data_IF_690108930673
#
_entry.id   IF_690108930673
#
_cell.length_a   1.000
_cell.length_b   1.000
_cell.length_c   1.000
_cell.angle_alpha   90.00
_cell.angle_beta   90.00
_cell.angle_gamma   90.00
#
_symmetry.space_group_name_H-M   'P 1'
#
loop_
_entity.id
_entity.type
_entity.pdbx_description
1 polymer ?
#
# COMPACT_ATOMS: atom_id res chain seq x y z
N UNK A 1 -4.99 -3.78 3.35
CA UNK A 1 -4.85 -4.64 4.04
C UNK A 1 -6.22 -4.69 4.78
N UNK A 2 -6.33 -4.38 5.24
CA UNK A 2 -7.87 -4.82 6.39
C UNK A 2 -9.13 -3.90 5.89
N UNK A 3 -9.16 -3.76 5.07
CA UNK A 3 -10.03 -2.96 3.75
C UNK A 3 -10.51 -3.97 2.75
N UNK A 4 -12.08 -4.11 2.34
CA UNK A 4 -12.43 -4.83 1.02
C UNK A 4 -12.33 -4.14 -0.09
N UNK A 5 -11.65 -4.71 -1.28
CA UNK A 5 -12.36 -4.12 -2.64
C UNK A 5 -12.74 -3.76 -3.16
N UNK A 6 -13.26 -2.36 -3.55
CA UNK A 6 -14.10 -1.37 -3.78
C UNK A 6 -15.26 -1.92 -4.72
N UNK A 7 -14.95 -3.48 -5.51
CA UNK A 7 -16.21 -4.24 -6.60
C UNK A 7 -16.82 -4.77 -5.63
N UNK A 8 -16.13 -5.95 -5.07
CA UNK A 8 -16.74 -6.67 -3.90
C UNK A 8 -17.50 -6.00 -2.10
N UNK A 9 -17.58 -4.79 -2.21
CA UNK A 9 -17.75 -4.79 -0.50
C UNK A 9 -17.26 -3.22 -0.60
N UNK A 10 -16.85 -2.90 0.96
CA UNK A 10 -16.31 -1.19 1.65
C UNK A 10 -14.90 -1.50 1.45
N UNK A 11 -14.65 -1.13 0.93
CA UNK A 11 -12.94 0.01 0.91
C UNK A 11 -12.58 0.99 1.47
N UNK A 12 -13.39 1.65 2.53
CA UNK A 12 -12.93 2.02 3.50
C UNK A 12 -13.18 2.43 4.70
N UNK A 13 -14.07 1.28 5.40
CA UNK A 13 -14.29 0.97 6.97
C UNK A 13 -13.42 -0.31 6.99
N UNK A 14 -12.90 -0.30 8.41
CA UNK A 14 -12.51 -1.36 8.96
C UNK A 14 -13.22 -2.55 8.55
N UNK A 15 -12.13 -3.97 8.25
CA UNK A 15 -12.95 -5.09 8.17
C UNK A 15 -12.36 -6.21 8.99
N UNK A 16 -12.99 -6.62 10.28
CA UNK A 16 -12.83 -7.13 11.24
C UNK A 16 -12.41 -8.95 10.60
N UNK A 17 -12.91 -9.38 9.81
CA UNK A 17 -12.39 -10.32 9.34
C UNK A 17 -11.21 -10.62 8.54
N UNK A 18 -10.55 -9.35 8.38
CA UNK A 18 -9.22 -9.33 7.16
C UNK A 18 -8.55 -9.21 8.00
N UNK A 19 -8.76 -8.40 9.18
CA UNK A 19 -7.78 -8.16 10.46
C UNK A 19 -7.68 -9.91 11.47
N UNK A 20 -8.69 -10.35 11.50
CA UNK A 20 -8.64 -11.32 11.70
C UNK A 20 -7.74 -12.66 11.46
N UNK A 21 -7.27 -12.41 9.27
CA UNK A 21 -6.54 -13.27 9.10
C UNK A 21 -5.16 -12.93 8.63
N UNK A 22 -4.88 -11.27 9.27
CA UNK A 22 -3.88 -11.03 9.79
C UNK A 22 -3.23 -11.40 11.09
N UNK A 23 -4.00 -11.44 11.66
CA UNK A 23 -3.92 -12.39 13.26
C UNK A 23 -3.42 -14.00 13.27
N UNK A 24 -4.25 -14.42 12.32
CA UNK A 24 -3.82 -15.78 12.22
C UNK A 24 -2.43 -16.01 11.76
N UNK A 25 -2.06 -15.15 10.57
CA UNK A 25 -0.92 -14.95 10.14
C UNK A 25 0.04 -14.79 11.09
N UNK A 26 -0.27 -13.68 11.94
CA UNK A 26 0.65 -13.24 13.43
C UNK A 26 1.19 -14.11 14.27
N UNK A 27 -0.08 -15.36 14.75
CA UNK A 27 -0.18 -16.87 15.61
C UNK A 27 0.72 -17.36 15.37
N UNK A 28 0.79 -17.64 13.60
CA UNK A 28 1.49 -18.73 13.17
C UNK A 28 3.41 -18.39 12.55
N UNK A 29 3.36 -16.77 12.60
CA UNK A 29 5.13 -16.74 11.51
C UNK A 29 5.48 -15.56 12.79
N UNK A 30 4.33 -14.51 13.44
CA UNK A 30 5.40 -13.77 14.90
C UNK A 30 6.02 -14.00 15.65
N UNK A 31 6.74 -13.05 15.88
CA UNK A 31 7.86 -13.56 17.40
C UNK A 31 7.55 -13.26 18.88
N UNK A 32 7.56 -13.48 19.57
CA UNK A 32 7.23 -13.93 21.07
C UNK A 32 7.87 -12.57 21.36
N UNK A 33 7.34 -12.05 22.52
CA UNK A 33 7.17 -10.63 23.38
C UNK A 33 7.71 -11.17 24.79
N UNK A 34 8.51 -10.54 25.69
CA UNK A 34 8.49 -10.72 26.89
C UNK A 34 7.26 -9.95 27.55
N UNK A 35 6.53 -8.71 27.00
CA UNK A 35 5.35 -8.12 27.53
C UNK A 35 4.19 -8.63 26.58
N UNK A 36 4.04 -8.83 25.69
CA UNK A 36 2.75 -9.14 24.73
C UNK A 36 2.38 -10.20 25.08
N UNK A 37 3.57 -11.50 25.22
CA UNK A 37 3.16 -12.87 25.10
C UNK A 37 4.14 -13.42 23.48
N UNK A 38 3.86 -14.88 23.52
CA UNK A 38 3.90 -15.57 22.12
C UNK A 38 2.96 -14.83 21.19
N UNK A 39 3.55 -14.97 20.26
CA UNK A 39 3.69 -14.72 18.88
C UNK A 39 2.97 -13.67 19.08
N UNK A 40 3.69 -12.86 19.53
CA UNK A 40 2.68 -11.22 19.51
C UNK A 40 3.05 -10.21 18.81
N UNK A 41 4.43 -10.48 17.86
CA UNK A 41 5.42 -9.25 17.50
C UNK A 41 4.77 -9.80 15.99
N UNK A 42 4.33 -8.64 15.19
CA UNK A 42 4.59 -8.57 13.97
C UNK A 42 5.65 -8.43 13.31
N UNK A 43 6.35 -9.46 11.96
CA UNK A 43 7.21 -9.07 11.41
C UNK A 43 7.77 -9.66 10.64
N UNK A 44 8.11 -9.19 9.58
CA UNK A 44 8.47 -8.86 7.86
C UNK A 44 7.85 -10.57 7.45
N UNK A 45 8.15 -11.39 8.05
CA UNK A 45 7.62 -12.73 7.22
C UNK A 45 5.82 -12.69 7.64
N UNK A 46 5.24 -12.40 8.55
CA UNK A 46 3.99 -12.43 8.49
C UNK A 46 3.20 -11.28 7.52
N UNK A 47 4.18 -10.09 7.49
CA UNK A 47 3.32 -9.23 6.12
C UNK A 47 3.84 -9.93 4.29
N UNK A 48 4.84 -10.64 4.33
CA UNK A 48 4.92 -11.56 3.13
C UNK A 48 4.19 -12.30 2.71
N UNK A 49 4.03 -13.35 3.96
CA UNK A 49 2.40 -14.07 3.81
C UNK A 49 1.13 -13.45 3.82
N UNK A 50 0.96 -12.78 4.46
CA UNK A 50 -0.61 -11.95 4.60
C UNK A 50 -0.63 -10.94 3.17
N UNK A 51 0.80 -10.39 2.37
CA UNK A 51 0.57 -9.96 1.29
C UNK A 51 -0.22 -10.85 0.09
N UNK A 52 0.83 -11.77 -0.11
CA UNK A 52 0.25 -12.56 -0.58
C UNK A 52 -1.10 -13.17 -0.96
N UNK A 53 -1.02 -13.90 0.89
CA UNK A 53 -2.99 -14.12 0.83
C UNK A 53 -3.58 -13.18 0.43
N UNK A 54 -3.55 -11.78 0.51
CA UNK A 54 -4.25 -11.16 -0.06
C UNK A 54 -4.42 -10.88 -1.21
N UNK A 55 -3.70 -11.45 -1.84
CA UNK A 55 -3.67 -11.20 -3.06
C UNK A 55 -4.50 -12.56 -3.76
N UNK A 56 -4.13 -13.33 -3.33
CA UNK A 56 -5.02 -14.96 -4.01
C UNK A 56 -6.09 -15.11 -3.88
N UNK A 57 -6.79 -14.20 -2.30
CA UNK A 57 -8.06 -14.06 -1.86
C UNK A 57 -9.11 -13.22 -2.91
N UNK A 58 -8.05 -12.57 -3.25
CA UNK A 58 -8.59 -10.88 -4.23
C UNK A 58 -8.44 -11.17 -5.10
N UNK A 59 -8.00 -12.12 -5.76
CA UNK A 59 -7.82 -12.84 -7.33
C UNK A 59 -8.85 -13.48 -7.53
N UNK A 60 -9.26 -14.28 -6.64
CA UNK A 60 -10.19 -15.42 -6.25
C UNK A 60 -11.57 -14.60 -7.02
N UNK A 61 -12.01 -13.49 -5.60
CA UNK A 61 -13.04 -12.99 -5.28
C UNK A 61 -13.52 -11.94 -5.94
N UNK A 62 -12.54 -11.01 -6.47
CA UNK A 62 -12.65 -9.79 -7.30
C UNK A 62 -12.83 -9.81 -9.17
N UNK A 63 -13.59 -10.30 -9.67
CA UNK A 63 -13.55 -9.96 -11.36
C UNK A 63 -12.91 -8.64 -11.72
N UNK A 64 -13.09 -7.76 -11.05
CA UNK A 64 -12.34 -6.53 -11.32
C UNK A 64 -11.01 -5.94 -10.33
N UNK A 65 -10.52 -7.08 -10.21
CA UNK A 65 -9.17 -7.02 -9.34
C UNK A 65 -7.99 -6.07 -10.62
N UNK A 66 -7.78 -4.85 -9.84
CA UNK A 66 -6.60 -3.88 -10.52
C UNK A 66 -5.42 -4.03 -9.47
N UNK A 67 -4.26 -4.26 -10.22
CA UNK A 67 -3.04 -3.93 -9.23
C UNK A 67 -1.95 -4.26 -10.26
N UNK A 68 -2.30 -3.16 -11.11
CA UNK A 68 -1.51 -1.82 -12.18
C UNK A 68 0.00 -1.31 -10.94
N UNK A 69 1.12 -1.38 -11.42
CA UNK A 69 2.33 -0.85 -11.08
C UNK A 69 2.27 0.25 -9.61
N UNK A 70 1.30 0.82 -9.95
CA UNK A 70 1.09 2.27 -9.12
C UNK A 70 0.46 1.62 -7.87
N UNK A 71 -0.58 0.83 -8.55
CA UNK A 71 -1.26 0.02 -6.43
C UNK A 71 -0.64 -1.20 -6.15
N UNK A 72 0.42 -1.86 -6.58
CA UNK A 72 1.10 -2.79 -6.79
C UNK A 72 2.27 -2.35 -5.37
N UNK A 73 3.03 -1.16 -5.95
CA UNK A 73 4.21 -0.73 -4.82
C UNK A 73 3.31 -0.10 -3.96
N UNK A 74 2.69 0.81 -3.96
CA UNK A 74 1.79 1.43 -2.70
C UNK A 74 1.08 0.12 -1.58
N UNK A 75 0.55 -1.05 -1.80
CA UNK A 75 0.41 -1.72 -1.43
C UNK A 75 1.19 -2.59 -1.06
N UNK A 76 2.73 -2.74 -1.07
CA UNK A 76 3.75 -3.40 -0.26
C UNK A 76 3.99 -2.03 0.73
N UNK A 77 3.98 -0.77 0.04
CA UNK A 77 4.84 0.50 0.87
C UNK A 77 3.86 0.39 2.19
N UNK A 78 2.37 0.29 1.56
CA UNK A 78 1.60 0.48 3.05
C UNK A 78 1.88 -1.08 4.04
N UNK A 79 2.65 -2.07 3.47
CA UNK A 79 2.55 -2.97 4.54
C UNK A 79 3.91 -2.57 5.33
N UNK A 80 5.29 -1.76 4.78
CA UNK A 80 6.78 -1.19 5.05
C UNK A 80 6.04 -0.36 6.03
N UNK A 81 5.36 -0.06 5.58
CA UNK A 81 4.64 1.70 6.46
C UNK A 81 4.23 0.94 7.78
N UNK A 82 3.49 -0.17 7.67
CA UNK A 82 2.71 -0.57 8.79
C UNK A 82 4.00 -1.06 10.09
N UNK A 83 4.96 -2.31 9.14
CA UNK A 83 6.02 -2.78 10.04
C UNK A 83 6.75 -1.56 11.08
N UNK A 84 7.23 -0.32 9.85
CA UNK A 84 7.85 0.94 10.28
C UNK A 84 7.60 1.58 11.09
N UNK A 85 6.46 1.95 10.83
CA UNK A 85 5.62 3.63 11.31
C UNK A 85 4.47 3.41 12.27
N UNK A 86 4.27 1.80 12.45
CA UNK A 86 3.25 1.66 13.73
C UNK A 86 4.07 0.99 14.92
N UNK A 87 5.25 0.07 14.52
CA UNK A 87 6.43 0.30 15.54
C UNK A 87 6.21 1.09 16.62
N UNK A 88 6.58 0.37 17.98
CA UNK A 88 7.09 1.49 19.23
C UNK A 88 8.26 2.27 18.47
N UNK A 89 8.42 3.78 18.98
CA UNK A 89 9.82 4.11 18.81
C UNK A 89 10.86 3.93 19.43
N UNK A 90 10.59 3.21 20.70
CA UNK A 90 11.35 3.45 21.59
C UNK A 90 11.73 1.52 21.69
N UNK A 91 10.63 1.02 21.13
CA UNK A 91 11.50 -0.73 20.95
C UNK A 91 11.62 -0.87 19.72
N UNK A 92 11.52 -0.57 18.38
CA UNK A 92 11.60 -1.01 17.25
C UNK A 92 10.64 -1.87 16.76
N UNK A 93 9.62 -2.56 17.15
CA UNK A 93 8.72 -3.53 16.90
C UNK A 93 7.36 -3.02 17.12
N UNK A 94 6.65 -4.18 16.18
CA UNK A 94 5.36 -3.99 15.95
C UNK A 94 4.61 -4.81 16.98
N UNK A 95 4.18 -4.41 18.07
CA UNK A 95 3.24 -5.74 18.45
C UNK A 95 1.62 -5.52 17.86
N UNK A 96 1.30 -6.86 18.46
CA UNK A 96 -0.70 -7.00 18.12
C UNK A 96 -1.18 -5.83 18.32
N UNK A 97 -1.37 -5.73 19.96
CA UNK A 97 -2.37 -4.64 20.73
C UNK A 97 -1.97 -3.30 19.76
N UNK A 98 -0.65 -2.75 19.65
CA UNK A 98 -0.23 -1.90 18.90
C UNK A 98 -1.13 -1.46 17.40
N UNK A 99 -0.44 -2.30 17.02
CA UNK A 99 -1.37 -2.55 15.25
C UNK A 99 -2.84 -2.56 15.28
N UNK A 100 -3.71 -3.26 16.33
CA UNK A 100 -4.84 -3.80 16.90
C UNK A 100 -5.67 -2.03 16.77
N UNK A 101 -4.50 -1.33 17.83
CA UNK A 101 -5.10 0.43 18.25
C UNK A 101 -4.51 1.51 16.79
N UNK A 102 -4.10 1.01 15.96
CA UNK A 102 -3.87 1.88 14.81
C UNK A 102 -5.26 1.20 13.39
N UNK A 103 -5.40 -0.35 13.54
CA UNK A 103 -6.45 -0.14 12.29
C UNK A 103 -8.08 -0.45 12.71
N UNK A 104 -7.97 -0.48 14.03
CA UNK A 104 -9.31 -0.83 14.79
C UNK A 104 -9.55 0.54 15.25
N UNK A 105 -9.16 0.70 16.20
CA UNK A 105 -9.55 1.72 17.16
C UNK A 105 -8.99 3.12 16.62
N UNK A 106 -8.17 3.56 15.62
CA UNK A 106 -7.60 4.76 15.16
C UNK A 106 -7.19 5.36 15.84
N UNK A 107 -6.21 4.93 17.15
CA UNK A 107 -5.87 5.40 18.10
C UNK A 107 -4.34 5.03 18.49
N UNK A 108 -3.60 6.21 18.53
CA UNK A 108 -2.08 5.91 18.86
C UNK A 108 -2.22 5.20 20.38
N UNK A 109 -1.34 4.12 20.69
CA UNK A 109 -1.52 3.26 22.03
C UNK A 109 -1.18 3.94 22.55
N UNK A 110 -1.53 3.78 24.36
CA UNK A 110 -0.52 4.55 25.50
C UNK A 110 0.81 4.52 25.43
N UNK A 111 1.94 4.82 25.74
CA UNK A 111 3.36 4.65 25.78
C UNK A 111 3.91 4.39 24.34
N UNK A 112 2.82 4.70 23.43
CA UNK A 112 4.02 4.21 21.71
C UNK A 112 4.31 5.62 21.77
N UNK A 113 5.90 6.01 21.27
CA UNK A 113 6.29 6.90 20.99
C UNK A 113 6.38 6.51 19.35
N UNK A 114 6.71 7.85 18.91
CA UNK A 114 7.32 8.08 17.14
C UNK A 114 8.37 7.76 17.22
N UNK A 115 8.95 6.85 15.69
CA UNK A 115 10.21 7.28 15.64
C UNK A 115 11.35 8.76 16.30
N UNK A 116 12.40 8.46 16.43
CA UNK A 116 13.26 9.00 17.00
C UNK A 116 13.43 10.30 15.43
N UNK A 117 13.91 9.38 14.25
CA UNK A 117 14.24 10.22 13.10
C UNK A 117 13.10 10.69 12.26
N UNK A 118 13.00 11.39 11.14
CA UNK A 118 11.79 11.01 10.10
C UNK A 118 12.12 10.02 9.36
N UNK A 119 10.86 9.36 9.15
CA UNK A 119 11.12 8.40 7.86
C UNK A 119 11.35 9.19 6.38
N UNK A 120 11.87 7.80 5.60
CA UNK A 120 12.31 8.46 4.18
C UNK A 120 11.42 7.65 3.27
N UNK A 121 11.05 7.41 2.07
CA UNK A 121 10.75 7.05 1.17
C UNK A 121 11.59 5.94 0.87
N UNK A 122 12.96 5.85 0.92
CA UNK A 122 13.70 4.85 0.21
C UNK A 122 13.81 3.62 1.86
N UNK A 123 13.41 4.09 2.99
CA UNK A 123 13.42 3.48 3.86
C UNK A 123 11.94 2.33 3.79
N UNK A 124 10.90 3.20 3.00
CA UNK A 124 9.67 2.40 2.75
C UNK A 124 10.25 1.27 1.32
N UNK A 125 10.70 2.25 0.33
CA UNK A 125 10.77 1.40 -0.62
C UNK A 125 11.36 0.37 -0.54
N UNK A 126 12.67 0.10 0.39
CA UNK A 126 13.79 -1.21 0.91
C UNK A 126 12.56 -1.95 1.43
N UNK A 127 12.28 -1.51 2.47
CA UNK A 127 11.42 -2.58 3.21
C UNK A 127 10.31 -3.43 2.62
N UNK A 128 9.77 -2.09 1.63
CA UNK A 128 8.48 -3.04 1.06
C UNK A 128 9.14 -3.79 -0.08
N UNK A 129 10.32 -3.73 -0.69
CA UNK A 129 11.02 -4.82 -1.36
C UNK A 129 11.21 -5.91 -1.01
N UNK A 130 11.68 -6.17 0.44
CA UNK A 130 11.59 -7.62 1.62
C UNK A 130 10.43 -8.40 1.46
N UNK A 131 9.65 -7.63 1.19
CA UNK A 131 7.90 -8.40 1.93
C UNK A 131 7.46 -8.84 -0.12
N UNK A 132 7.96 -7.58 -0.45
CA UNK A 132 7.58 -8.34 -2.33
C UNK A 132 8.34 -9.69 -2.92
N UNK A 133 9.28 -9.75 -2.70
CA UNK A 133 10.69 -10.78 -2.68
C UNK A 133 10.42 -12.03 -1.89
N UNK A 134 10.08 -12.37 -1.29
CA UNK A 134 9.41 -13.67 -0.58
C UNK A 134 8.00 -14.35 -1.59
N UNK A 135 7.15 -13.50 -2.31
CA UNK A 135 6.49 -13.94 -3.51
C UNK A 135 5.83 -12.75 -4.18
N UNK A 136 7.31 -12.34 -5.46
CA UNK A 136 6.59 -12.07 -6.52
C UNK A 136 5.71 -11.68 -7.16
N UNK A 137 4.73 -10.41 -7.04
CA UNK A 137 3.36 -10.59 -7.88
C UNK A 137 3.50 -9.57 -9.06
N UNK A 138 3.78 -10.09 -10.41
CA UNK A 138 3.56 -8.86 -11.68
C UNK A 138 2.34 -8.23 -11.50
N UNK A 139 2.64 -6.75 -12.05
CA UNK A 139 1.64 -5.72 -12.53
C UNK A 139 0.57 -6.54 -13.33
N UNK A 140 -0.76 -5.96 -12.80
CA UNK A 140 -1.67 -6.47 -14.10
C UNK A 140 -3.25 -6.16 -13.40
N UNK A 141 -4.00 -7.43 -13.26
CA UNK A 141 -5.35 -7.03 -14.00
C UNK A 141 -6.41 -8.24 -13.98
N UNK A 142 -7.51 -8.67 -13.61
CA UNK A 142 -8.22 -9.66 -13.75
C UNK A 142 -9.12 -8.93 -15.17
N UNK A 143 -9.00 -10.07 -15.90
CA UNK A 143 -10.14 -10.32 -16.88
C UNK A 143 -11.47 -10.20 -16.67
N UNK A 144 -12.15 -10.09 -17.81
CA UNK A 144 -13.96 -10.70 -17.59
C UNK A 144 -13.94 -11.83 -17.08
N UNK A 145 -13.09 -12.94 -16.88
CA UNK A 145 -13.42 -14.56 -16.28
C UNK A 145 -13.12 -14.80 -15.65
N UNK A 146 -12.53 -13.70 -14.73
CA UNK A 146 -11.51 -13.77 -13.14
C UNK A 146 -10.08 -14.10 -13.28
N UNK A 147 -9.37 -14.49 -14.83
CA UNK A 147 -8.32 -14.96 -14.74
C UNK A 147 -7.17 -13.53 -14.49
N UNK A 148 -6.12 -13.49 -13.63
CA UNK A 148 -5.13 -12.63 -13.86
C UNK A 148 -4.29 -12.20 -14.89
N UNK A 149 -4.24 -10.91 -15.55
CA UNK A 149 -3.24 -11.36 -16.41
C UNK A 149 -2.27 -10.50 -16.31
N UNK A 150 -1.56 -10.68 -16.43
CA UNK A 150 0.14 -9.29 -16.34
C UNK A 150 0.09 -8.80 -17.39
N UNK A 151 0.27 -7.25 -16.95
CA UNK A 151 0.63 -5.94 -17.72
C UNK A 151 2.09 -6.62 -18.45
N UNK A 152 2.47 -5.75 -19.76
CA UNK A 152 3.17 -5.96 -20.63
C UNK A 152 4.87 -5.68 -19.33
N UNK A 153 5.68 -6.61 -19.57
CA UNK A 153 6.75 -6.06 -19.06
C UNK A 153 7.19 -4.64 -18.92
N UNK A 154 7.78 -4.25 -18.04
CA UNK A 154 8.27 -2.32 -18.57
C UNK A 154 9.79 -2.30 -17.56
N UNK A 155 10.79 -1.82 -18.40
CA UNK A 155 11.51 -1.16 -17.51
C UNK A 155 12.14 0.31 -17.38
N UNK A 156 11.04 0.95 -17.32
CA UNK A 156 10.60 2.65 -17.41
C UNK A 156 10.66 2.78 -15.87
N UNK A 157 11.67 3.24 -15.69
CA UNK A 157 12.19 3.95 -14.26
C UNK A 157 11.05 4.65 -13.73
N UNK A 158 10.40 5.20 -14.51
CA UNK A 158 9.27 5.98 -14.15
C UNK A 158 7.49 5.91 -14.21
N UNK A 159 7.81 4.36 -14.47
CA UNK A 159 6.13 3.30 -14.78
C UNK A 159 5.61 3.97 -13.46
N UNK A 160 6.08 4.10 -11.94
CA UNK A 160 5.40 4.48 -10.88
C UNK A 160 4.75 5.85 -10.51
N UNK A 161 5.75 6.78 -11.25
CA UNK A 161 5.28 8.00 -11.15
C UNK A 161 4.30 8.14 -12.54
N UNK A 162 4.15 7.73 -14.05
CA UNK A 162 3.71 7.92 -14.77
C UNK A 162 2.18 6.97 -14.62
N UNK A 163 1.93 6.21 -13.74
CA UNK A 163 0.97 5.43 -13.29
C UNK A 163 0.29 6.36 -12.77
N UNK A 164 0.99 7.09 -11.52
CA UNK A 164 0.26 8.16 -10.53
C UNK A 164 -0.62 9.20 -11.55
N UNK A 165 0.26 9.72 -12.15
CA UNK A 165 0.12 11.35 -12.88
C UNK A 165 -0.87 11.23 -14.02
N UNK A 166 -0.38 10.78 -15.15
CA UNK A 166 -0.89 10.22 -16.42
C UNK A 166 -1.08 9.40 -16.21
N UNK A 167 -1.57 8.09 -15.81
CA UNK A 167 -2.47 7.01 -15.82
C UNK A 167 -3.97 7.47 -15.15
N UNK A 168 -3.94 8.01 -14.12
CA UNK A 168 -4.83 7.66 -12.73
C UNK A 168 -5.27 9.24 -12.74
N UNK A 169 -4.59 10.43 -13.44
CA UNK A 169 -5.24 11.49 -13.24
C UNK A 169 -6.21 11.93 -14.53
N UNK A 170 -7.49 12.02 -14.70
CA UNK A 170 -8.43 12.66 -15.70
C UNK A 170 -7.65 13.77 -16.41
N UNK A 171 -7.68 13.40 -17.82
CA UNK A 171 -6.33 14.47 -19.15
C UNK A 171 -8.00 15.41 -19.05
N UNK A 172 -9.18 15.24 -18.91
CA UNK A 172 -9.90 16.97 -18.49
C UNK A 172 -9.32 17.76 -17.91
N UNK A 173 -8.80 17.60 -16.75
CA UNK A 173 -7.63 18.74 -15.63
C UNK A 173 -7.00 19.81 -16.47
N UNK A 174 -6.54 19.21 -18.00
CA UNK A 174 -5.57 19.89 -18.55
C UNK A 174 -6.53 21.01 -19.35
N UNK A 175 -7.64 20.76 -19.16
CA UNK A 175 -8.57 21.67 -19.61
C UNK A 175 -9.38 22.65 -18.64
N UNK A 176 -9.00 22.53 -17.27
CA UNK A 176 -9.13 23.76 -16.70
C UNK A 176 -8.91 25.09 -17.01
N UNK A 177 -9.61 26.20 -16.37
CA UNK A 177 -8.95 27.69 -16.42
C UNK A 177 -9.21 28.25 -15.37
N UNK A 178 -8.04 29.48 -15.13
CA UNK A 178 -8.00 30.12 -14.16
C UNK A 178 -7.44 29.81 -13.12
N UNK A 179 -8.29 30.17 -11.52
CA UNK A 179 -7.29 29.64 -10.99
C UNK A 179 -7.41 28.25 -10.30
N UNK A 180 -8.49 27.26 -11.03
CA UNK A 180 -8.63 25.84 -11.56
C UNK A 180 -7.11 25.37 -11.74
N UNK A 181 -6.71 25.80 -13.26
CA UNK A 181 -5.62 25.61 -13.74
C UNK A 181 -4.25 25.76 -13.21
N UNK A 182 -4.04 27.14 -12.91
CA UNK A 182 -3.21 27.02 -11.36
C UNK A 182 -2.68 26.23 -10.56
N UNK A 183 -3.70 25.89 -10.01
CA UNK A 183 -3.79 25.23 -9.13
C UNK A 183 -3.49 23.57 -9.31
N UNK A 184 -3.98 22.95 -10.47
CA UNK A 184 -3.66 21.99 -11.30
C UNK A 184 -1.97 21.85 -11.56
N UNK A 185 -1.53 22.99 -12.21
CA UNK A 185 -0.12 23.41 -12.79
C UNK A 185 1.37 23.19 -11.17
N UNK A 186 0.10 24.09 -10.45
CA UNK A 186 0.78 24.03 -8.99
C UNK A 186 1.53 22.01 -8.58
N UNK A 187 0.35 21.73 -8.94
CA UNK A 187 0.39 20.51 -8.08
C UNK A 187 0.99 19.21 -9.20
N UNK A 188 1.17 19.59 -10.20
CA UNK A 188 1.33 18.51 -10.81
C UNK A 188 3.48 19.21 -10.66
N UNK A 189 3.54 19.95 -11.43
CA UNK A 189 4.94 20.08 -10.96
C UNK A 189 5.41 20.20 -9.45
N UNK A 190 4.73 20.30 -8.50
CA UNK A 190 5.50 19.85 -6.85
C UNK A 190 5.42 18.47 -6.84
N UNK A 191 4.16 17.34 -7.52
CA UNK A 191 4.78 16.41 -7.50
C UNK A 191 5.61 16.17 -8.17
N UNK A 192 6.42 16.54 -9.42
CA UNK A 192 7.07 15.96 -10.55
C UNK A 192 8.37 16.05 -9.11
N UNK A 193 8.74 17.13 -8.66
CA UNK A 193 10.24 17.40 -7.72
C UNK A 193 10.25 15.78 -6.51
N UNK A 194 9.20 15.21 -6.38
CA UNK A 194 8.91 14.13 -5.88
C UNK A 194 9.69 12.84 -6.16
N UNK A 195 9.74 13.35 -8.02
CA UNK A 195 10.26 11.77 -8.35
C UNK A 195 11.45 12.41 -9.73
N UNK A 196 12.38 13.40 -9.55
CA UNK A 196 13.52 13.25 -10.30
C UNK A 196 14.18 12.40 -10.17
N UNK A 197 14.88 12.06 -11.56
CA UNK A 197 15.15 12.59 -12.63
C UNK A 197 13.74 12.05 -13.40
N UNK A 198 12.73 11.69 -13.16
CA UNK A 198 11.41 11.33 -14.27
C UNK A 198 11.14 12.89 -14.92
N UNK A 199 10.71 12.93 -16.23
CA UNK A 199 10.59 14.34 -17.26
C UNK A 199 8.77 14.37 -16.19
N UNK A 200 8.19 15.43 -16.51
CA UNK A 200 6.96 16.24 -16.00
C UNK A 200 5.55 15.24 -16.92
N UNK A 201 5.04 14.46 -16.33
CA UNK A 201 3.97 13.28 -16.87
C UNK A 201 3.06 14.28 -17.00
N UNK A 202 2.01 13.94 -17.85
CA UNK A 202 1.03 14.57 -18.72
C UNK A 202 -0.57 13.86 -18.04
N UNK A 203 -1.83 14.00 -17.75
CA UNK A 203 -2.71 13.33 -17.45
C UNK A 203 -2.91 13.02 -18.44
N UNK A 204 -3.61 12.15 -19.05
CA UNK A 204 -4.02 11.51 -19.88
C UNK A 204 -5.29 10.14 -19.67
N UNK A 205 -5.96 9.70 -17.93
CA UNK A 205 -6.61 9.01 -17.30
C UNK A 205 -8.49 9.58 -17.32
N UNK A 206 -9.51 8.70 -17.52
CA UNK A 206 -10.28 8.68 -18.00
C UNK A 206 -10.79 9.51 -16.91
N UNK A 207 -11.86 10.41 -17.30
CA UNK A 207 -12.49 11.06 -16.08
C UNK A 207 -13.68 10.86 -15.57
N UNK A 208 -13.98 9.49 -15.37
CA UNK A 208 -14.97 9.02 -14.47
C UNK A 208 -14.25 8.06 -13.36
N UNK A 209 -14.74 8.05 -12.64
CA UNK A 209 -14.20 7.01 -11.11
C UNK A 209 -15.90 7.41 -10.45
#
# INVERSE_FOLDING_TARGET
MTRQDAAIGDNIHFQADLYDQLLDLVAQYGDDSAVTGPRSIVNLRVMQEFKFKRFLDSQAADKKLEYHIGRLLLSYGESAFTLSFFANGTEGTLSVPTMTSFFRDQTFPANWNRRSSPGTIDEIGDQAGDVYAAYPIPPGANNATGAYIADPASNDPCGFYNNLVADNLPGLLLNTTGLLRENVDFLLNTINKLFLPCPPAVPHGAANI
#
